data_IF_034049529084
#
_entry.id   IF_034049529084
#
_cell.length_a   1.000
_cell.length_b   1.000
_cell.length_c   1.000
_cell.angle_alpha   90.00
_cell.angle_beta   90.00
_cell.angle_gamma   90.00
#
_symmetry.space_group_name_H-M   'P 1'
#
loop_
_entity.id
_entity.type
_entity.pdbx_description
1 polymer ?
#
# COMPACT_ATOMS: atom_id res chain seq x y z
N UNK A 1 0.51 -1.37 -25.09
CA UNK A 1 1.56 -1.87 -24.65
C UNK A 1 2.59 -1.36 -24.81
N UNK A 2 3.39 -1.47 -23.81
CA UNK A 2 5.15 -0.65 -24.09
C UNK A 2 6.09 -1.88 -23.73
N UNK A 3 6.52 -2.29 -25.01
CA UNK A 3 7.44 -2.91 -24.61
C UNK A 3 8.82 -2.32 -24.20
N UNK A 4 9.46 -1.95 -23.25
CA UNK A 4 11.04 -1.70 -22.93
C UNK A 4 12.20 -2.79 -23.17
N UNK A 5 12.75 -2.75 -23.53
CA UNK A 5 13.98 -3.76 -23.84
C UNK A 5 14.61 -3.83 -22.51
N UNK A 6 14.64 -2.74 -21.65
CA UNK A 6 14.99 -2.56 -20.13
C UNK A 6 14.26 -3.41 -19.23
N UNK A 7 12.76 -4.10 -19.44
CA UNK A 7 12.07 -4.16 -18.72
C UNK A 7 12.85 -6.12 -18.48
N UNK A 8 13.60 -6.35 -19.73
CA UNK A 8 14.25 -7.72 -19.25
C UNK A 8 15.23 -7.84 -18.76
N UNK A 9 16.05 -6.88 -18.30
CA UNK A 9 17.42 -6.45 -17.52
C UNK A 9 16.82 -6.60 -15.89
N UNK A 10 15.64 -6.26 -15.50
CA UNK A 10 15.19 -5.58 -14.40
C UNK A 10 13.94 -6.81 -13.36
N UNK A 11 14.63 -7.77 -14.04
CA UNK A 11 13.52 -9.27 -13.24
C UNK A 11 15.30 -9.52 -12.17
N UNK A 12 16.15 -9.68 -12.28
CA UNK A 12 17.24 -9.84 -11.41
C UNK A 12 17.49 -9.08 -10.16
N UNK A 13 16.96 -7.87 -10.19
CA UNK A 13 17.03 -6.98 -8.74
C UNK A 13 16.18 -6.86 -7.82
N UNK A 14 15.04 -7.34 -7.92
CA UNK A 14 13.44 -7.01 -7.38
C UNK A 14 13.95 -6.63 -5.77
N UNK A 15 15.36 -6.87 -5.02
CA UNK A 15 15.04 -6.47 -3.36
C UNK A 15 16.51 -5.68 -3.23
N UNK A 16 16.54 -4.60 -2.40
CA UNK A 16 17.32 -4.16 -1.58
C UNK A 16 17.57 -3.33 -2.09
N UNK A 17 16.65 -2.22 -2.69
CA UNK A 17 17.49 -0.90 -2.86
C UNK A 17 16.73 0.58 -2.11
N UNK A 18 18.17 0.45 -1.58
CA UNK A 18 18.48 2.66 -0.98
C UNK A 18 18.38 3.18 -2.18
N UNK A 19 18.59 3.08 -3.13
CA UNK A 19 18.43 3.71 -4.32
C UNK A 19 17.67 3.33 -5.81
N UNK A 20 16.26 4.44 -5.86
CA UNK A 20 15.43 3.58 -6.88
C UNK A 20 16.14 3.08 -8.36
N UNK A 21 16.45 2.06 -8.48
CA UNK A 21 17.01 2.25 -9.52
C UNK A 21 15.99 2.14 -10.70
N UNK A 22 16.11 3.05 -12.23
CA UNK A 22 15.84 3.58 -13.31
C UNK A 22 15.91 2.42 -14.30
N UNK A 23 14.70 2.03 -14.85
CA UNK A 23 14.36 0.97 -16.03
C UNK A 23 13.98 1.89 -17.07
N UNK A 24 14.82 3.03 -17.36
CA UNK A 24 14.50 3.79 -18.52
C UNK A 24 15.46 3.50 -19.30
N UNK A 25 15.22 3.43 -21.17
CA UNK A 25 16.11 3.73 -22.08
C UNK A 25 15.65 4.96 -22.70
N UNK A 26 16.42 5.41 -23.36
CA UNK A 26 16.31 6.55 -24.40
C UNK A 26 15.96 5.58 -26.01
N UNK A 27 16.47 4.60 -26.18
CA UNK A 27 15.68 4.03 -27.09
C UNK A 27 14.08 3.09 -26.73
N UNK A 28 13.44 3.58 -25.60
CA UNK A 28 12.42 3.24 -25.62
C UNK A 28 10.88 4.05 -26.40
N UNK A 29 10.25 2.79 -26.60
CA UNK A 29 9.59 2.99 -27.90
C UNK A 29 7.55 2.92 -27.35
N UNK A 30 7.03 3.40 -27.38
CA UNK A 30 5.58 3.67 -27.19
C UNK A 30 4.69 2.47 -28.35
N UNK A 31 3.93 1.68 -28.39
CA UNK A 31 3.14 1.36 -28.97
C UNK A 31 1.59 1.25 -28.66
N UNK A 32 1.01 1.17 -29.22
CA UNK A 32 -0.73 0.98 -29.06
C UNK A 32 -1.13 -0.06 -29.36
N UNK A 33 -1.60 -0.94 -28.79
CA UNK A 33 -2.35 -2.48 -28.67
C UNK A 33 -3.92 -2.77 -28.83
N UNK A 34 -4.34 -2.68 -29.71
CA UNK A 34 -5.57 -3.81 -29.44
C UNK A 34 -5.98 -5.18 -29.49
N UNK A 35 -7.13 -5.36 -30.00
CA UNK A 35 -7.63 -6.59 -30.70
C UNK A 35 -7.55 -7.03 -32.28
N UNK A 36 -7.51 -5.85 -32.45
CA UNK A 36 -7.44 -5.74 -34.55
C UNK A 36 -5.53 -5.73 -34.12
N UNK A 37 -4.50 -5.04 -32.96
CA UNK A 37 -2.91 -5.30 -33.76
C UNK A 37 -2.24 -4.59 -32.82
N UNK A 38 -1.08 -3.93 -33.57
CA UNK A 38 -0.14 -3.24 -32.78
C UNK A 38 0.33 -2.67 -34.04
N UNK A 39 0.60 -1.23 -33.18
CA UNK A 39 0.71 -0.02 -34.33
C UNK A 39 1.81 0.91 -32.77
N UNK A 40 3.03 1.15 -34.03
CA UNK A 40 3.74 2.14 -32.94
C UNK A 40 3.74 3.45 -33.28
N UNK A 41 3.69 4.17 -31.79
CA UNK A 41 4.36 5.97 -31.84
C UNK A 41 5.19 6.15 -32.53
N UNK A 42 4.82 7.28 -33.23
CA UNK A 42 6.08 8.34 -33.68
C UNK A 42 5.83 9.44 -32.26
N UNK A 43 7.15 8.74 -31.67
CA UNK A 43 7.52 9.80 -30.53
C UNK A 43 8.20 11.66 -30.53
N UNK A 44 8.46 11.53 -32.42
CA UNK A 44 8.97 12.79 -32.53
C UNK A 44 7.86 13.50 -32.81
N UNK A 45 7.11 13.52 -33.42
CA UNK A 45 5.34 13.47 -34.01
C UNK A 45 4.48 14.06 -33.43
N UNK A 46 4.55 12.91 -31.76
CA UNK A 46 3.62 13.05 -31.20
C UNK A 46 3.78 14.06 -29.73
N UNK A 47 2.41 14.70 -29.28
CA UNK A 47 2.44 15.93 -28.44
C UNK A 47 2.50 15.27 -26.71
N UNK A 48 2.83 13.99 -26.88
CA UNK A 48 3.35 13.23 -25.74
C UNK A 48 4.77 12.76 -25.28
N UNK A 49 5.03 12.88 -23.46
CA UNK A 49 6.07 12.69 -23.19
C UNK A 49 6.00 10.84 -22.72
N UNK A 50 6.80 10.17 -23.29
CA UNK A 50 6.87 9.05 -23.42
C UNK A 50 7.38 8.00 -21.90
N UNK A 51 7.92 9.05 -21.50
CA UNK A 51 8.53 8.26 -20.19
C UNK A 51 7.56 8.69 -19.15
N UNK A 52 6.14 9.33 -19.16
CA UNK A 52 4.98 9.38 -17.97
C UNK A 52 4.23 8.16 -18.41
N UNK A 53 4.28 7.19 -19.34
CA UNK A 53 3.42 6.72 -19.85
C UNK A 53 4.09 4.89 -19.61
N UNK A 54 3.42 4.07 -19.02
CA UNK A 54 4.39 2.65 -18.91
C UNK A 54 3.30 1.19 -19.09
N UNK A 55 4.00 0.22 -19.70
CA UNK A 55 3.50 -0.69 -20.12
C UNK A 55 1.54 -1.06 -19.55
N UNK A 56 0.91 -1.33 -20.19
CA UNK A 56 -0.67 -1.66 -19.63
C UNK A 56 -1.44 -0.60 -19.40
N UNK A 57 -1.20 0.38 -19.49
CA UNK A 57 -2.33 1.65 -19.18
C UNK A 57 -3.63 1.50 -20.57
N UNK A 58 -4.72 1.61 -19.89
CA UNK A 58 -5.98 1.84 -20.71
C UNK A 58 -6.43 3.23 -21.08
N UNK A 59 -6.43 3.25 -21.94
CA UNK A 59 -6.43 4.71 -23.11
C UNK A 59 -6.59 4.98 -24.17
N UNK A 60 -7.29 6.09 -24.35
CA UNK A 60 -7.71 6.05 -25.95
C UNK A 60 -6.87 7.49 -26.53
N UNK A 61 -6.31 7.02 -27.84
CA UNK A 61 -5.65 8.22 -28.58
C UNK A 61 -6.29 8.62 -29.71
N UNK A 62 -6.10 9.79 -29.75
CA UNK A 62 -6.81 10.59 -31.42
C UNK A 62 -5.32 11.05 -32.17
N UNK A 63 -5.77 10.82 -33.32
CA UNK A 63 -4.37 10.97 -34.04
C UNK A 63 -4.55 10.64 -35.40
N UNK A 64 -3.53 10.19 -36.01
CA UNK A 64 -3.27 9.92 -37.40
C UNK A 64 -2.11 8.97 -37.90
N UNK A 65 -1.80 7.78 -38.67
CA UNK A 65 -0.84 7.52 -39.41
C UNK A 65 -0.15 8.50 -40.25
N UNK A 66 1.54 8.11 -40.02
CA UNK A 66 2.80 8.51 -40.75
C UNK A 66 2.49 7.76 -42.10
N UNK A 67 3.56 8.31 -43.18
CA UNK A 67 3.84 7.70 -44.34
C UNK A 67 4.84 6.24 -44.05
N UNK A 68 4.95 6.13 -42.70
CA UNK A 68 6.10 4.75 -42.60
C UNK A 68 5.20 3.79 -41.51
N UNK A 69 3.62 4.05 -41.37
CA UNK A 69 2.60 3.63 -40.36
C UNK A 69 2.96 3.44 -39.32
N UNK A 70 3.45 4.70 -38.55
CA UNK A 70 3.75 4.67 -37.31
C UNK A 70 2.59 5.99 -36.51
N UNK A 71 1.53 5.66 -35.53
CA UNK A 71 0.96 6.54 -35.28
C UNK A 71 1.34 8.09 -34.61
N UNK A 72 1.02 9.01 -35.14
CA UNK A 72 1.15 10.19 -34.46
C UNK A 72 -0.03 10.85 -33.62
N UNK A 73 0.10 10.74 -32.03
CA UNK A 73 -0.74 10.99 -30.94
C UNK A 73 -0.95 12.90 -31.35
N UNK A 74 -2.36 12.95 -31.13
CA UNK A 74 -2.71 14.68 -31.69
C UNK A 74 -3.08 14.96 -30.01
N UNK A 75 -3.90 14.00 -29.29
CA UNK A 75 -4.92 13.81 -28.33
C UNK A 75 -5.06 12.68 -27.36
N UNK A 76 -5.22 12.71 -26.02
CA UNK A 76 -5.49 11.12 -25.69
C UNK A 76 -6.34 11.31 -24.29
N UNK A 77 -6.95 10.19 -23.94
CA UNK A 77 -8.15 10.58 -22.75
C UNK A 77 -7.78 8.91 -22.26
N UNK A 78 -7.59 9.13 -20.97
CA UNK A 78 -7.87 7.86 -19.87
C UNK A 78 -8.77 7.48 -19.62
N UNK A 79 -9.03 6.21 -19.33
CA UNK A 79 -10.27 5.60 -18.67
C UNK A 79 -11.02 6.25 -17.40
N UNK A 80 -11.90 6.75 -17.19
CA UNK A 80 -12.25 7.58 -15.81
C UNK A 80 -13.62 6.52 -15.19
N UNK A 81 -13.12 6.05 -14.12
CA UNK A 81 -13.88 5.27 -13.38
C UNK A 81 -15.51 5.58 -12.73
N UNK A 82 -15.88 7.17 -12.63
CA UNK A 82 -17.16 7.41 -12.13
C UNK A 82 -17.77 7.78 -13.50
N UNK A 83 -17.60 7.24 -14.79
CA UNK A 83 -18.46 7.27 -15.77
C UNK A 83 -19.10 6.16 -15.49
N UNK A 84 -18.60 5.03 -15.17
CA UNK A 84 -19.33 3.90 -15.02
C UNK A 84 -20.24 3.37 -13.86
N UNK A 85 -20.04 4.51 -12.80
CA UNK A 85 -21.14 4.01 -11.89
C UNK A 85 -22.48 4.54 -12.00
N UNK A 86 -22.49 5.66 -12.98
CA UNK A 86 -23.96 5.95 -13.15
C UNK A 86 -24.74 4.81 -13.42
N UNK A 87 -24.45 4.17 -14.60
CA UNK A 87 -25.01 2.80 -14.98
C UNK A 87 -25.12 1.75 -14.11
N UNK A 88 -24.19 1.68 -12.95
CA UNK A 88 -24.82 0.54 -12.07
C UNK A 88 -25.74 1.13 -10.76
N UNK A 89 -26.31 2.63 -10.52
CA UNK A 89 -27.27 2.67 -9.55
C UNK A 89 -28.12 1.68 -9.16
N UNK A 90 -28.70 0.59 -9.32
CA UNK A 90 -29.11 -0.85 -8.92
C UNK A 90 -28.89 -1.77 -8.02
N UNK A 91 -27.58 -1.75 -7.62
CA UNK A 91 -27.10 -2.28 -6.52
C UNK A 91 -26.88 -1.92 -5.01
N UNK A 92 -27.75 -2.91 -4.64
CA UNK A 92 -27.74 -2.70 -3.15
C UNK A 92 -26.34 -1.80 -2.30
N UNK A 93 -26.81 -1.18 -1.70
CA UNK A 93 -26.50 -0.30 -0.21
C UNK A 93 -26.24 -1.79 1.10
N UNK A 94 -24.99 -2.20 1.15
CA UNK A 94 -24.70 -3.25 2.35
C UNK A 94 -25.14 -2.71 3.26
N UNK A 95 -26.35 -3.35 4.02
CA UNK A 95 -26.94 -3.15 5.69
C UNK A 95 -26.28 -2.43 6.51
N UNK A 96 -26.19 -1.73 6.61
CA UNK A 96 -25.59 -0.94 8.10
C UNK A 96 -25.88 -1.88 9.24
N UNK A 97 -25.17 -2.72 10.13
CA UNK A 97 -25.37 -3.41 11.19
C UNK A 97 -25.15 -1.60 12.31
N UNK A 98 -26.20 -0.83 12.44
CA UNK A 98 -26.94 -0.65 13.42
C UNK A 98 -25.93 -1.20 14.69
N UNK A 99 -24.72 -1.08 15.06
CA UNK A 99 -24.34 -1.46 16.74
C UNK A 99 -24.97 -0.29 17.60
N UNK A 100 -25.82 0.11 18.00
CA UNK A 100 -26.63 0.62 19.40
C UNK A 100 -25.29 0.35 20.23
N UNK A 101 -24.03 0.89 20.52
CA UNK A 101 -22.71 1.28 21.58
C UNK A 101 -22.76 2.58 21.37
N UNK A 102 -22.13 3.13 22.55
CA UNK A 102 -21.73 4.40 23.01
C UNK A 102 -20.25 4.75 22.33
N UNK A 103 -20.48 4.37 21.07
CA UNK A 103 -19.21 5.27 19.96
C UNK A 103 -18.95 6.32 19.15
N UNK A 104 -19.94 7.10 20.16
CA UNK A 104 -20.29 8.46 19.35
C UNK A 104 -19.39 9.60 19.46
N UNK A 105 -18.02 8.81 19.86
CA UNK A 105 -16.98 10.03 19.63
C UNK A 105 -15.82 9.47 19.01
N UNK A 106 -15.84 8.27 18.41
CA UNK A 106 -14.64 7.66 17.87
C UNK A 106 -14.13 7.87 16.30
N UNK A 107 -13.66 8.99 16.29
CA UNK A 107 -13.62 9.42 15.12
C UNK A 107 -11.98 9.40 14.37
N UNK A 108 -11.10 8.67 14.84
CA UNK A 108 -9.82 8.57 14.50
C UNK A 108 -9.31 7.37 13.96
N UNK A 109 -8.61 7.23 13.30
CA UNK A 109 -7.85 6.11 12.73
C UNK A 109 -6.40 6.24 12.75
N UNK A 110 -5.98 5.08 13.22
CA UNK A 110 -4.61 5.06 13.51
C UNK A 110 -3.86 4.07 12.51
N UNK A 111 -2.82 4.79 11.69
CA UNK A 111 -2.21 4.08 10.50
C UNK A 111 -0.68 3.73 11.25
N UNK A 112 -0.22 2.73 10.61
CA UNK A 112 1.27 2.28 11.21
C UNK A 112 1.25 1.48 9.86
N UNK A 113 2.84 1.73 9.64
CA UNK A 113 3.93 1.29 8.51
C UNK A 113 5.11 0.58 8.72
N UNK A 114 5.14 -0.11 8.16
CA UNK A 114 6.72 -1.12 8.14
C UNK A 114 7.07 -1.35 9.38
N UNK A 115 6.14 -1.70 10.35
CA UNK A 115 6.81 -2.59 11.82
C UNK A 115 8.03 -2.85 11.61
N UNK A 116 8.40 -4.31 10.52
CA UNK A 116 9.73 -4.70 10.50
C UNK A 116 10.32 -5.41 11.73
N UNK A 117 9.32 -6.04 12.46
CA UNK A 117 10.26 -7.10 13.65
C UNK A 117 10.81 -7.66 13.40
N UNK A 118 12.29 -7.75 14.25
CA UNK A 118 12.99 -8.54 13.74
C UNK A 118 14.41 -7.53 13.16
N UNK A 119 14.24 -6.51 12.48
CA UNK A 119 15.47 -5.82 11.73
C UNK A 119 16.34 -5.67 12.77
N UNK A 120 17.89 -6.37 11.87
CA UNK A 120 19.07 -6.52 12.78
C UNK A 120 19.27 -4.80 13.03
N UNK A 121 19.13 -3.52 12.87
CA UNK A 121 19.28 -2.28 13.21
C UNK A 121 18.26 -2.00 14.53
N UNK A 122 17.00 -2.84 15.12
CA UNK A 122 16.61 -2.61 15.95
C UNK A 122 17.38 -3.70 17.51
N UNK A 123 18.06 -4.46 16.96
CA UNK A 123 19.52 -5.23 17.98
C UNK A 123 19.99 -4.37 18.79
N UNK A 124 20.63 -2.70 17.48
CA UNK A 124 21.64 -2.36 18.06
C UNK A 124 21.12 -0.72 18.83
N UNK A 125 19.88 -0.37 18.70
CA UNK A 125 19.61 0.54 19.67
C UNK A 125 18.09 0.62 20.38
N UNK A 126 17.48 -0.64 19.99
CA UNK A 126 16.12 -0.85 21.02
C UNK A 126 15.07 0.12 20.94
N UNK A 127 15.16 0.84 20.06
CA UNK A 127 14.41 2.48 20.17
C UNK A 127 12.95 1.76 19.14
N UNK A 128 12.96 0.47 18.52
CA UNK A 128 12.33 0.60 17.49
C UNK A 128 11.23 -0.49 18.52
N UNK A 129 11.49 -1.25 19.10
CA UNK A 129 11.25 -2.31 20.00
C UNK A 129 10.29 -1.41 21.69
N UNK A 130 11.18 -0.58 21.89
CA UNK A 130 10.36 0.76 22.81
C UNK A 130 9.17 1.43 21.99
N UNK A 131 9.18 1.69 21.12
CA UNK A 131 8.21 2.35 20.03
C UNK A 131 6.99 1.47 19.93
N UNK A 132 7.56 0.20 19.76
CA UNK A 132 6.35 -0.58 19.65
C UNK A 132 5.27 -1.27 20.69
N UNK A 133 6.21 -1.04 22.08
CA UNK A 133 5.67 -1.03 23.50
C UNK A 133 4.65 -0.02 23.76
N UNK A 134 5.34 1.32 23.59
CA UNK A 134 4.98 2.72 23.84
C UNK A 134 4.01 2.96 22.63
N UNK A 135 3.31 1.97 21.50
CA UNK A 135 2.43 1.65 20.75
C UNK A 135 1.27 1.26 21.48
N UNK A 136 1.72 0.25 22.14
CA UNK A 136 0.65 -0.47 23.13
C UNK A 136 0.35 -0.16 23.99
N UNK A 137 0.89 0.96 24.83
CA UNK A 137 0.36 1.56 25.97
C UNK A 137 -0.62 2.52 25.85
N UNK A 138 -0.31 3.31 24.52
CA UNK A 138 -1.47 4.22 24.17
C UNK A 138 -2.39 3.74 23.44
N UNK A 139 -2.37 2.56 22.96
CA UNK A 139 -3.65 1.91 22.23
C UNK A 139 -4.18 1.25 23.70
N UNK A 140 -4.08 0.98 24.99
CA UNK A 140 -4.45 0.28 26.06
C UNK A 140 -4.94 1.85 26.95
N UNK A 141 -4.67 3.31 26.54
CA UNK A 141 -4.39 4.34 27.76
C UNK A 141 -3.42 3.70 28.68
N UNK A 142 -2.77 3.15 28.92
CA UNK A 142 -1.84 3.06 29.95
C UNK A 142 -1.10 4.37 30.17
N UNK A 143 -0.63 4.88 31.64
CA UNK A 143 0.44 5.63 31.87
C UNK A 143 0.39 7.20 30.64
N UNK A 144 -0.57 7.48 30.15
CA UNK A 144 -0.69 8.56 29.10
C UNK A 144 -0.69 10.05 30.00
N UNK A 145 -0.04 10.99 29.22
CA UNK A 145 -0.26 12.40 29.41
C UNK A 145 -2.26 12.55 29.26
N UNK A 146 -2.99 13.49 29.73
CA UNK A 146 -4.59 13.84 29.21
C UNK A 146 -4.50 13.92 27.63
N UNK A 147 -3.61 14.72 27.00
CA UNK A 147 -3.79 15.25 25.26
C UNK A 147 -3.52 13.80 24.73
N UNK A 148 -3.29 12.73 24.77
CA UNK A 148 -2.83 11.59 24.60
C UNK A 148 -3.72 10.32 25.02
N UNK A 149 -4.08 11.05 26.06
CA UNK A 149 -5.43 9.43 26.66
C UNK A 149 -6.83 10.08 25.63
N UNK A 150 -6.48 11.36 25.52
CA UNK A 150 -7.80 11.93 24.58
C UNK A 150 -7.69 11.60 23.41
N UNK A 151 -6.75 11.48 22.63
CA UNK A 151 -6.58 10.71 21.37
C UNK A 151 -6.93 9.46 21.51
N UNK A 152 -6.10 8.52 22.19
CA UNK A 152 -5.92 6.94 22.29
C UNK A 152 -7.40 6.74 22.10
N UNK A 153 -8.35 7.07 23.18
CA UNK A 153 -10.12 6.80 23.21
C UNK A 153 -10.39 7.25 22.44
N UNK A 154 -10.40 8.15 21.35
CA UNK A 154 -10.79 8.55 20.22
C UNK A 154 -10.53 7.77 18.91
N UNK A 155 -9.48 6.67 19.15
CA UNK A 155 -9.19 5.67 17.87
C UNK A 155 -10.65 4.93 18.01
N UNK A 156 -10.52 4.51 16.49
CA UNK A 156 -11.86 3.73 16.07
C UNK A 156 -11.49 3.02 15.80
N UNK A 157 -10.31 2.65 14.96
CA UNK A 157 -9.46 1.89 14.21
C UNK A 157 -8.10 1.25 13.94
N UNK A 158 -7.37 0.66 14.33
CA UNK A 158 -5.63 0.43 13.74
C UNK A 158 -5.48 -0.31 12.68
N UNK A 159 -4.65 0.34 11.55
CA UNK A 159 -4.62 -0.13 10.15
C UNK A 159 -3.02 -0.36 10.00
N UNK A 160 -2.52 -1.57 10.51
CA UNK A 160 -1.05 -1.69 10.26
C UNK A 160 -1.19 -2.01 8.25
N UNK A 161 0.31 -1.28 7.54
CA UNK A 161 0.08 -1.38 6.72
C UNK A 161 1.54 -1.70 5.84
N UNK A 162 1.94 -2.70 5.09
CA UNK A 162 3.09 -2.87 4.51
C UNK A 162 3.78 -4.24 4.95
N UNK A 163 5.63 -3.88 5.26
CA UNK A 163 6.26 -5.10 5.94
C UNK A 163 6.40 -4.86 7.00
N UNK A 164 5.39 -5.93 7.60
CA UNK A 164 5.58 -6.30 9.39
C UNK A 164 6.77 -6.70 10.12
N UNK A 165 7.01 -7.79 9.39
CA UNK A 165 8.13 -8.80 9.79
C UNK A 165 9.54 -8.52 9.02
N UNK A 166 10.42 -8.66 9.28
CA UNK A 166 11.71 -8.23 8.57
C UNK A 166 11.71 -9.55 8.41
N UNK A 167 12.29 -9.59 6.99
CA UNK A 167 13.18 -10.73 6.03
C UNK A 167 13.82 -10.82 5.19
N UNK A 168 15.16 -11.38 5.51
CA UNK A 168 16.13 -11.19 5.35
C UNK A 168 16.39 -11.38 3.94
N UNK A 169 16.93 -10.28 2.84
CA UNK A 169 17.47 -10.74 1.64
C UNK A 169 18.10 -11.86 1.39
N UNK A 170 18.86 -12.63 1.92
CA UNK A 170 19.83 -13.65 1.42
C UNK A 170 19.15 -14.99 1.47
N UNK A 171 17.63 -14.56 1.60
CA UNK A 171 17.40 -16.05 1.96
C UNK A 171 16.83 -16.76 0.42
N UNK A 172 16.69 -15.96 -0.16
CA UNK A 172 16.08 -16.63 -1.70
C UNK A 172 17.49 -17.18 -2.39
N UNK A 173 18.73 -16.36 -1.99
CA UNK A 173 19.92 -16.87 -2.28
C UNK A 173 20.37 -18.52 -1.67
N UNK A 174 19.99 -18.58 -0.42
CA UNK A 174 20.30 -19.75 0.45
C UNK A 174 19.54 -21.03 -0.30
N UNK A 175 18.11 -20.70 -0.34
CA UNK A 175 17.01 -21.16 -1.39
C UNK A 175 17.72 -21.90 -2.29
N UNK A 176 18.16 -21.07 -3.51
CA UNK A 176 19.03 -21.67 -4.40
C UNK A 176 20.67 -22.22 -4.41
N UNK A 177 21.09 -22.47 -3.23
CA UNK A 177 22.44 -22.89 -2.71
C UNK A 177 22.90 -24.53 -2.56
N UNK A 178 23.79 -24.75 -2.19
CA UNK A 178 23.83 -25.83 -2.36
C UNK A 178 23.65 -26.40 -0.96
N UNK A 179 23.91 -27.96 -0.92
CA UNK A 179 24.16 -28.32 0.40
C UNK A 179 23.83 -28.13 2.08
N UNK A 180 25.66 -27.47 1.59
CA UNK A 180 25.96 -26.29 2.54
C UNK A 180 25.74 -25.28 3.19
N UNK A 181 24.47 -24.87 2.67
CA UNK A 181 24.23 -23.75 3.41
C UNK A 181 22.58 -24.02 3.67
N UNK A 182 22.53 -25.17 3.88
CA UNK A 182 21.13 -25.64 4.67
C UNK A 182 20.63 -25.51 5.82
N UNK A 183 21.70 -25.34 6.55
CA UNK A 183 21.69 -25.01 8.31
C UNK A 183 21.38 -23.46 7.85
N UNK A 184 22.25 -22.86 7.66
CA UNK A 184 22.13 -21.25 7.33
C UNK A 184 20.94 -20.93 6.78
N UNK A 185 20.25 -21.26 5.81
CA UNK A 185 18.46 -21.09 5.45
C UNK A 185 17.55 -22.03 6.68
N UNK A 186 18.00 -22.84 7.17
CA UNK A 186 16.95 -23.37 8.32
C UNK A 186 17.25 -22.50 9.53
N UNK A 187 18.49 -21.50 10.59
CA UNK A 187 18.24 -20.60 11.13
C UNK A 187 17.69 -19.58 10.36
N UNK A 188 17.86 -18.68 9.39
CA UNK A 188 16.79 -17.80 9.01
C UNK A 188 15.57 -18.11 9.20
N UNK A 189 14.97 -19.18 8.37
CA UNK A 189 13.69 -19.68 8.24
C UNK A 189 13.18 -19.76 9.87
N UNK A 190 14.02 -20.07 10.83
CA UNK A 190 13.56 -20.09 12.36
C UNK A 190 13.30 -18.83 13.14
N UNK A 191 14.55 -17.60 12.87
CA UNK A 191 13.75 -16.29 12.73
C UNK A 191 13.22 -15.55 12.38
N UNK A 192 12.60 -15.79 11.62
CA UNK A 192 11.34 -15.41 10.35
C UNK A 192 10.36 -16.06 11.33
N UNK A 193 10.05 -17.01 11.61
CA UNK A 193 8.70 -17.76 12.45
C UNK A 193 9.03 -16.93 13.56
N UNK A 194 10.35 -17.62 14.36
CA UNK A 194 10.23 -16.47 15.95
C UNK A 194 9.10 -14.87 15.53
N UNK A 195 9.95 -14.17 14.60
CA UNK A 195 9.58 -12.69 14.42
C UNK A 195 8.03 -12.57 13.98
N UNK A 196 7.44 -13.52 13.40
CA UNK A 196 6.05 -13.82 13.23
C UNK A 196 5.01 -14.18 14.38
N UNK A 197 5.58 -15.17 15.46
CA UNK A 197 5.40 -15.25 16.71
C UNK A 197 5.06 -14.00 17.59
N UNK A 198 6.15 -13.07 17.47
CA UNK A 198 6.16 -11.93 17.96
C UNK A 198 4.95 -11.08 17.74
N UNK A 199 5.11 -10.58 16.39
CA UNK A 199 4.27 -9.98 15.74
C UNK A 199 2.42 -10.46 16.03
N UNK A 200 2.55 -11.46 16.43
CA UNK A 200 1.61 -12.35 16.54
C UNK A 200 0.58 -11.95 17.95
N UNK A 201 1.44 -11.98 18.60
CA UNK A 201 1.58 -11.71 20.41
C UNK A 201 1.08 -10.18 20.13
N UNK A 202 1.86 -9.18 19.71
CA UNK A 202 1.57 -7.64 19.51
C UNK A 202 0.17 -7.49 19.17
N UNK A 203 -0.03 -7.94 17.85
CA UNK A 203 -1.40 -8.30 17.70
C UNK A 203 -2.48 -8.27 18.40
N UNK A 204 -2.44 -9.56 19.08
CA UNK A 204 -3.14 -9.86 20.05
C UNK A 204 -3.92 -8.89 21.33
N UNK A 205 -2.25 -8.43 21.89
CA UNK A 205 -2.28 -7.62 22.61
C UNK A 205 -3.42 -6.23 22.21
N UNK A 206 -3.32 -5.65 21.15
CA UNK A 206 -3.86 -4.62 20.38
C UNK A 206 -5.23 -5.03 20.22
N UNK A 207 -5.60 -6.60 19.61
CA UNK A 207 -7.04 -6.05 18.85
C UNK A 207 -7.75 -6.53 19.94
N UNK A 208 -7.36 -7.02 21.66
CA UNK A 208 -8.10 -7.17 22.37
C UNK A 208 -9.24 -5.76 22.83
N UNK A 209 -8.40 -4.62 22.54
CA UNK A 209 -8.61 -3.35 22.84
C UNK A 209 -9.37 -2.43 21.77
N UNK A 210 -9.15 -2.97 20.44
CA UNK A 210 -9.50 -2.01 19.33
C UNK A 210 -9.62 -2.49 17.81
N UNK A 211 -10.33 -2.50 17.04
CA UNK A 211 -10.31 -3.29 15.70
C UNK A 211 -8.73 -2.89 15.48
N UNK A 212 -8.31 -4.08 14.62
CA UNK A 212 -7.09 -4.13 13.62
C UNK A 212 -7.25 -4.51 11.99
N UNK A 213 -7.33 -3.69 11.06
CA UNK A 213 -6.56 -4.55 10.06
C UNK A 213 -5.48 -4.85 10.02
N UNK A 214 -5.07 -5.72 8.89
CA UNK A 214 -3.46 -6.01 8.96
C UNK A 214 -3.54 -6.46 7.41
N UNK A 215 -2.83 -5.67 6.82
CA UNK A 215 -2.54 -5.13 5.35
C UNK A 215 -0.91 -5.78 5.10
N UNK A 216 -0.66 -6.85 4.69
CA UNK A 216 0.70 -7.49 4.74
C UNK A 216 1.21 -6.54 3.27
N UNK A 217 2.26 -7.00 2.93
CA UNK A 217 3.46 -6.94 1.51
C UNK A 217 3.65 -7.89 1.17
N UNK A 218 4.21 -7.74 -0.09
CA UNK A 218 4.95 -8.71 -0.89
C UNK A 218 6.45 -8.92 -0.54
N UNK A 219 6.80 -8.42 0.22
CA UNK A 219 8.30 -8.42 0.58
C UNK A 219 8.32 -9.53 2.08
N UNK A 220 6.88 -9.95 2.13
CA UNK A 220 7.06 -10.88 3.41
C UNK A 220 6.44 -12.54 3.36
N UNK A 221 6.82 -12.82 1.87
CA UNK A 221 6.68 -14.38 1.52
C UNK A 221 5.38 -15.10 1.24
N UNK A 222 4.39 -14.06 1.77
CA UNK A 222 2.77 -15.01 2.02
C UNK A 222 2.48 -15.14 0.78
N UNK A 223 2.80 -14.17 0.03
CA UNK A 223 2.18 -13.96 -1.44
C UNK A 223 3.19 -13.10 -2.35
N UNK A 224 3.51 -14.10 -3.48
CA UNK A 224 4.47 -13.53 -4.56
C UNK A 224 3.73 -12.57 -5.40
N UNK A 225 2.37 -12.74 -5.64
CA UNK A 225 1.17 -12.42 -6.57
C UNK A 225 0.56 -11.14 -6.12
N UNK A 226 0.36 -10.26 -6.89
CA UNK A 226 -0.45 -9.00 -6.46
C UNK A 226 -1.53 -9.55 -7.55
N UNK A 227 -3.04 -9.14 -7.09
CA UNK A 227 -3.49 -8.63 -5.79
C UNK A 227 -2.82 -9.69 -4.48
N UNK A 228 -2.35 -9.36 -3.23
CA UNK A 228 -2.45 -10.26 -2.30
C UNK A 228 -3.72 -10.89 -1.98
N UNK A 229 -3.87 -11.93 -1.43
CA UNK A 229 -4.67 -12.70 -0.77
C UNK A 229 -4.89 -12.42 0.92
N UNK A 230 -5.74 -12.07 1.97
CA UNK A 230 -5.37 -11.94 2.88
C UNK A 230 -3.90 -13.26 3.64
N UNK A 231 -3.06 -12.71 4.77
CA UNK A 231 -2.90 -13.79 5.26
C UNK A 231 -3.25 -15.10 5.31
N UNK A 232 -2.47 -15.85 5.59
CA UNK A 232 -2.87 -17.31 5.95
C UNK A 232 -3.40 -16.92 7.53
N UNK A 233 -4.87 -17.49 8.46
CA UNK A 233 -4.62 -17.05 10.00
C UNK A 233 -4.24 -18.12 10.76
N UNK A 234 -3.58 -19.23 10.64
CA UNK A 234 -2.32 -20.22 10.58
C UNK A 234 -1.25 -19.43 11.11
N UNK A 235 -0.84 -18.39 10.84
CA UNK A 235 0.29 -17.38 10.63
C UNK A 235 0.03 -17.38 12.41
N UNK A 236 -0.71 -16.28 12.50
CA UNK A 236 -1.62 -15.48 13.60
C UNK A 236 -2.09 -16.82 15.06
N UNK A 237 -1.54 -17.96 15.34
CA UNK A 237 -2.07 -18.88 16.12
C UNK A 237 -2.49 -18.19 17.55
N UNK A 238 -1.89 -17.12 18.38
CA UNK A 238 -2.17 -16.62 19.31
C UNK A 238 -3.40 -16.20 19.22
N UNK A 239 -3.73 -15.57 18.25
CA UNK A 239 -5.10 -14.73 17.95
C UNK A 239 -6.39 -15.10 17.77
N UNK A 240 -6.21 -16.85 17.05
CA UNK A 240 -6.85 -17.99 16.50
C UNK A 240 -7.25 -18.39 17.67
N UNK A 241 -6.76 -18.41 19.07
CA UNK A 241 -7.03 -18.83 19.71
C UNK A 241 -7.97 -17.97 20.65
N UNK A 242 -8.03 -16.80 20.56
CA UNK A 242 -8.85 -16.04 20.99
C UNK A 242 -10.26 -16.16 20.47
N UNK A 243 -11.48 -16.29 21.20
CA UNK A 243 -12.68 -16.69 21.05
C UNK A 243 -13.56 -15.30 20.19
N UNK A 244 -13.08 -13.97 21.10
CA UNK A 244 -13.29 -12.62 20.61
C UNK A 244 -12.47 -12.35 19.23
N UNK A 245 -12.19 -13.05 18.38
CA UNK A 245 -11.14 -12.38 17.26
C UNK A 245 -11.69 -11.71 16.21
N UNK A 246 -13.07 -10.86 16.68
CA UNK A 246 -13.64 -10.09 16.21
C UNK A 246 -12.96 -8.59 15.53
N UNK A 247 -12.05 -8.33 16.41
CA UNK A 247 -10.91 -7.43 16.28
C UNK A 247 -10.13 -7.45 15.75
N UNK A 248 -9.47 -8.44 15.03
CA UNK A 248 -8.30 -8.63 14.17
C UNK A 248 -8.69 -9.24 12.67
N UNK A 249 -9.04 -8.70 11.51
CA UNK A 249 -9.06 -8.43 9.99
C UNK A 249 -7.78 -8.52 9.22
N UNK A 250 -7.25 -9.58 8.95
CA UNK A 250 -6.81 -9.50 7.91
C UNK A 250 -6.78 -9.61 6.59
N UNK A 251 -6.35 -8.64 5.89
CA UNK A 251 -7.05 -7.96 4.78
C UNK A 251 -6.24 -8.15 3.28
N UNK A 252 -6.66 -8.05 2.16
CA UNK A 252 -5.94 -7.91 0.80
C UNK A 252 -5.16 -7.22 0.76
N UNK A 253 -4.25 -6.95 0.01
CA UNK A 253 -3.54 -5.67 -0.57
C UNK A 253 -3.51 -5.89 -2.36
N UNK A 254 -4.00 -5.11 -2.86
CA UNK A 254 -4.46 -3.65 -2.20
C UNK A 254 -6.02 -3.56 -1.14
N UNK A 255 -5.84 -2.66 -0.53
CA UNK A 255 -6.93 -3.04 0.66
C UNK A 255 -8.33 -1.75 0.21
N UNK A 256 -9.79 -2.00 0.12
CA UNK A 256 -10.72 -0.93 -0.21
C UNK A 256 -11.67 -1.38 1.17
N UNK A 257 -11.85 0.04 1.83
CA UNK A 257 -12.65 -0.10 2.92
C UNK A 257 -13.28 1.59 2.94
N UNK A 258 -14.80 1.50 3.49
CA UNK A 258 -15.64 2.54 3.53
C UNK A 258 -15.81 2.91 5.32
N UNK A 259 -15.67 4.03 5.11
CA UNK A 259 -15.94 4.32 6.47
C UNK A 259 -16.88 5.67 7.03
N UNK A 260 -18.12 5.64 7.22
CA UNK A 260 -19.19 6.41 7.70
C UNK A 260 -19.05 7.50 9.05
N UNK A 261 -18.39 8.79 8.61
CA UNK A 261 -18.57 9.89 9.44
C UNK A 261 -19.83 10.06 10.49
N UNK A 262 -19.95 9.84 11.84
CA UNK A 262 -21.40 10.18 12.38
C UNK A 262 -21.42 11.73 12.18
N UNK A 263 -20.97 12.53 12.48
CA UNK A 263 -20.55 14.09 12.48
C UNK A 263 -20.97 14.71 11.24
N UNK A 264 -20.29 14.42 9.64
CA UNK A 264 -20.93 14.62 8.73
C UNK A 264 -21.75 14.08 7.57
N UNK A 265 -21.99 12.87 8.58
CA UNK A 265 -23.13 12.00 7.93
C UNK A 265 -22.60 11.64 6.52
N UNK A 266 -21.28 11.90 6.11
CA UNK A 266 -20.36 11.28 4.91
C UNK A 266 -20.09 9.71 4.98
N UNK A 267 -19.97 8.96 3.45
CA UNK A 267 -19.26 7.75 3.57
C UNK A 267 -17.92 8.45 3.19
N UNK A 268 -16.97 7.95 3.35
CA UNK A 268 -15.88 8.10 2.47
C UNK A 268 -15.05 6.65 2.29
N UNK A 269 -14.37 6.76 1.00
CA UNK A 269 -14.00 5.54 0.32
C UNK A 269 -12.40 5.67 0.49
N UNK A 270 -11.90 4.49 1.60
CA UNK A 270 -10.03 4.54 0.99
C UNK A 270 -9.77 3.15 0.62
N UNK A 271 -8.60 3.64 -0.20
CA UNK A 271 -7.65 2.85 -0.76
C UNK A 271 -6.49 2.82 -0.01
N UNK A 272 -5.78 1.47 0.31
CA UNK A 272 -4.37 1.41 0.71
C UNK A 272 -3.66 0.35 0.21
N UNK A 273 -2.64 0.48 0.14
CA UNK A 273 -1.60 -0.56 -0.59
C UNK A 273 0.00 -0.75 0.00
N UNK A 274 0.39 -1.28 -0.04
CA UNK A 274 1.81 -1.84 0.58
C UNK A 274 2.76 -0.86 -0.22
N UNK A 275 2.42 -0.57 -1.19
CA UNK A 275 3.72 0.33 -2.10
C UNK A 275 4.07 -0.25 -3.50
N UNK A 276 4.01 -1.64 -3.18
CA UNK A 276 5.21 -2.15 -4.45
C UNK A 276 4.57 -1.63 -5.84
N UNK A 277 3.21 -1.60 -5.81
CA UNK A 277 2.41 -0.79 -7.32
C UNK A 277 3.42 0.56 -7.94
N UNK A 278 3.67 1.78 -6.58
CA UNK A 278 3.88 2.58 -6.90
C UNK A 278 5.34 2.75 -6.86
N UNK A 279 6.16 1.91 -6.40
CA UNK A 279 7.67 1.65 -6.43
C UNK A 279 7.95 1.39 -7.76
N UNK A 280 7.16 0.27 -8.42
CA UNK A 280 7.32 -0.47 -8.97
C UNK A 280 6.91 1.07 -11.19
N UNK A 281 6.22 1.53 -10.80
CA UNK A 281 6.02 2.73 -11.51
C UNK A 281 7.43 3.83 -10.99
N UNK A 282 7.60 4.28 -10.30
CA UNK A 282 8.72 4.91 -10.19
C UNK A 282 10.14 4.05 -10.89
N UNK A 283 10.51 2.73 -11.08
CA UNK A 283 11.38 2.53 -11.75
C UNK A 283 11.22 2.46 -13.12
N UNK A 284 9.78 2.51 -13.72
CA UNK A 284 9.80 2.82 -15.05
C UNK A 284 9.43 3.81 -15.89
N UNK A 285 9.51 4.66 -14.97
CA UNK A 285 8.91 6.25 -15.45
C UNK A 285 10.20 7.45 -15.11
N UNK A 286 9.76 8.89 -14.99
CA UNK A 286 11.07 9.73 -14.63
C UNK A 286 10.18 10.04 -13.36
N UNK A 287 9.34 9.68 -13.14
CA UNK A 287 8.27 9.85 -12.16
C UNK A 287 9.58 9.32 -10.54
N UNK A 288 9.89 11.08 -9.78
CA UNK A 288 10.21 10.58 -8.53
C UNK A 288 9.90 10.65 -7.16
N UNK A 289 8.78 10.76 -7.32
CA UNK A 289 7.64 11.35 -6.15
C UNK A 289 6.69 10.47 -6.37
N UNK A 290 6.92 9.78 -4.95
CA UNK A 290 4.91 8.94 -4.67
C UNK A 290 3.88 9.29 -4.90
N UNK A 291 3.91 10.55 -4.35
CA UNK A 291 2.40 10.89 -4.23
C UNK A 291 1.83 11.43 -6.25
N UNK A 292 3.17 11.88 -6.88
CA UNK A 292 2.82 11.81 -8.11
C UNK A 292 2.39 10.43 -9.18
N UNK A 293 3.28 9.37 -8.48
CA UNK A 293 3.22 8.10 -9.41
C UNK A 293 1.58 7.61 -8.69
N UNK A 294 1.31 7.76 -7.35
CA UNK A 294 -0.31 7.53 -6.74
C UNK A 294 -1.34 8.17 -7.88
N UNK A 295 -1.14 9.47 -8.08
CA UNK A 295 -2.05 10.43 -8.75
C UNK A 295 -1.89 9.64 -10.07
N UNK A 296 -1.06 9.17 -10.50
CA UNK A 296 -1.03 8.61 -11.68
C UNK A 296 -1.68 7.82 -12.20
N UNK A 297 -1.56 6.69 -11.17
CA UNK A 297 -2.56 5.42 -11.27
C UNK A 297 -3.98 5.66 -11.05
N UNK A 298 -4.07 7.00 -9.91
CA UNK A 298 -5.97 7.01 -10.79
C UNK A 298 -6.41 7.99 -11.27
N UNK A 299 -5.29 8.81 -12.41
CA UNK A 299 -5.56 9.32 -13.22
C UNK A 299 -5.85 8.24 -14.53
N UNK A 300 -4.54 7.31 -14.86
CA UNK A 300 -5.01 5.62 -15.47
C UNK A 300 -6.21 4.95 -15.23
N UNK A 301 -6.73 5.17 -13.99
CA UNK A 301 -7.72 4.22 -13.40
C UNK A 301 -7.32 2.71 -13.01
N UNK A 302 -6.07 2.49 -13.02
CA UNK A 302 -5.47 1.35 -12.80
C UNK A 302 -4.16 1.37 -11.72
N UNK A 303 -4.28 0.43 -10.89
CA UNK A 303 -3.74 0.61 -9.64
C UNK A 303 -1.84 -0.11 -10.05
N UNK A 304 -2.21 -0.73 -10.26
CA UNK A 304 -0.65 -1.64 -11.02
C UNK A 304 -0.65 -2.02 -12.98
N UNK A 305 -1.01 -1.00 -13.89
CA UNK A 305 -0.65 -0.95 -15.34
C UNK A 305 0.70 -1.83 -15.63
N UNK A 306 1.55 -2.26 -14.94
CA UNK A 306 2.83 -2.11 -15.17
C UNK A 306 3.05 -4.51 -14.84
N UNK A 307 1.80 -4.66 -14.19
CA UNK A 307 1.47 -5.85 -14.20
C UNK A 307 1.10 -6.47 -15.65
N UNK A 308 1.74 -8.03 -16.02
CA UNK A 308 3.26 -9.03 -15.14
C UNK A 308 4.64 -8.71 -15.12
N UNK A 309 4.41 -7.61 -16.10
CA UNK A 309 6.36 -7.21 -16.52
C UNK A 309 7.09 -6.97 -14.95
N UNK A 310 6.53 -5.92 -14.59
CA UNK A 310 7.11 -5.26 -13.26
C UNK A 310 6.82 -5.84 -12.17
N UNK A 311 5.49 -6.20 -12.09
CA UNK A 311 4.95 -6.47 -11.03
C UNK A 311 4.30 -8.19 -10.77
N UNK A 312 4.20 -8.82 -10.35
CA UNK A 312 3.60 -10.49 -10.65
C UNK A 312 2.63 -10.18 -10.18
N UNK A 313 1.29 -11.02 -11.18
CA UNK A 313 0.16 -10.89 -11.13
C UNK A 313 -0.59 -12.57 -11.36
N UNK A 314 -1.67 -12.52 -10.48
CA UNK A 314 -2.54 -13.90 -10.87
C UNK A 314 -2.82 -13.58 -12.88
N UNK A 315 -2.68 -14.31 -13.50
CA UNK A 315 -3.45 -14.85 -14.81
C UNK A 315 -4.98 -14.25 -14.74
N UNK A 316 -5.44 -13.02 -14.58
CA UNK A 316 -6.95 -13.47 -14.50
C UNK A 316 -7.34 -13.40 -15.82
N UNK A 317 -8.54 -14.09 -16.17
CA UNK A 317 -9.15 -14.55 -17.10
C UNK A 317 -10.81 -13.80 -17.88
N UNK A 318 -11.25 -13.43 -16.84
CA UNK A 318 -12.85 -12.49 -16.74
C UNK A 318 -12.65 -11.17 -16.48
N UNK A 319 -11.96 -10.47 -15.69
CA UNK A 319 -11.76 -9.16 -15.33
C UNK A 319 -10.39 -8.80 -14.77
N UNK A 320 -9.82 -7.77 -14.82
CA UNK A 320 -8.98 -7.58 -14.25
C UNK A 320 -8.86 -6.94 -12.59
N UNK A 321 -8.58 -7.03 -11.81
CA UNK A 321 -8.68 -6.66 -10.24
C UNK A 321 -8.43 -5.20 -9.90
N UNK A 322 -7.20 -4.76 -10.39
CA UNK A 322 -6.81 -3.64 -10.34
C UNK A 322 -7.00 -2.53 -11.10
N UNK A 323 -8.26 -3.13 -11.77
CA UNK A 323 -8.70 -1.55 -12.51
C UNK A 323 -9.57 -0.80 -11.46
N UNK A 324 -9.76 -0.22 -11.24
CA UNK A 324 -10.56 1.04 -10.64
C UNK A 324 -12.08 1.37 -10.98
N UNK A 325 -13.00 0.72 -10.24
CA UNK A 325 -14.06 0.67 -10.36
C UNK A 325 -14.80 2.21 -9.88
N UNK A 326 -13.95 2.94 -8.87
CA UNK A 326 -14.15 4.16 -8.40
C UNK A 326 -13.13 4.84 -7.81
N UNK A 327 -13.25 6.33 -8.09
CA UNK A 327 -11.99 6.97 -7.28
C UNK A 327 -12.04 7.31 -5.55
N UNK A 328 -11.01 7.09 -4.76
CA UNK A 328 -11.50 7.01 -3.17
C UNK A 328 -10.87 7.96 -3.11
N UNK A 329 -11.55 8.57 -1.75
CA UNK A 329 -11.61 10.03 -1.11
C UNK A 329 -10.30 10.18 -0.86
N UNK A 330 -9.82 9.22 -0.38
CA UNK A 330 -8.13 9.31 0.77
C UNK A 330 -7.49 7.73 -0.29
N UNK A 331 -6.07 7.60 -0.52
CA UNK A 331 -5.20 6.94 -0.71
C UNK A 331 -4.36 6.83 -0.10
N UNK A 332 -4.07 5.50 0.35
CA UNK A 332 -2.65 5.41 1.13
C UNK A 332 -1.77 4.54 1.15
N UNK A 333 -0.25 4.91 1.22
CA UNK A 333 0.77 3.92 0.79
C UNK A 333 1.81 3.76 2.16
N UNK A 334 2.34 2.69 2.28
CA UNK A 334 3.23 2.24 2.82
C UNK A 334 4.94 3.61 2.06
N UNK A 335 5.24 3.75 2.86
CA UNK A 335 6.46 4.57 2.43
C UNK A 335 7.79 4.46 3.12
N UNK A 336 9.12 4.89 2.72
CA UNK A 336 10.44 4.54 3.09
C UNK A 336 10.72 5.35 3.87
N UNK A 337 10.21 6.91 4.36
CA UNK A 337 10.93 7.52 5.53
C UNK A 337 9.96 8.31 6.29
N UNK A 338 9.76 9.56 6.11
CA UNK A 338 8.63 10.52 6.88
C UNK A 338 7.44 10.29 5.76
N UNK A 339 6.28 11.02 7.10
CA UNK A 339 5.03 11.66 6.38
C UNK A 339 5.10 12.33 4.91
N UNK A 340 4.92 11.93 3.93
CA UNK A 340 4.83 12.83 2.70
C UNK A 340 3.13 12.96 2.49
N UNK A 341 2.30 13.96 2.17
CA UNK A 341 1.39 14.23 1.41
C UNK A 341 0.77 15.32 0.44
N UNK A 342 -0.31 15.06 0.04
CA UNK A 342 -0.98 15.81 -1.08
C UNK A 342 -2.11 15.53 -1.25
N UNK A 343 -3.11 17.16 -1.10
CA UNK A 343 -4.69 17.29 -1.51
C UNK A 343 -4.30 17.66 -3.22
N UNK A 344 -4.54 16.40 -4.00
CA UNK A 344 -5.35 16.51 -5.00
C UNK A 344 -6.49 16.41 -5.82
N UNK A 345 -6.54 16.74 -7.39
CA UNK A 345 -7.48 16.52 -7.82
C UNK A 345 -7.53 15.48 -9.18
N UNK A 346 -8.37 14.62 -9.12
CA UNK A 346 -7.83 13.72 -10.11
C UNK A 346 -9.59 13.76 -10.77
N UNK A 347 -9.87 13.51 -12.10
CA UNK A 347 -11.26 13.65 -12.82
C UNK A 347 -11.97 15.00 -11.93
N UNK A 348 -12.58 14.91 -11.40
CA UNK A 348 -13.68 15.73 -10.79
C UNK A 348 -13.89 15.57 -8.89
N UNK A 349 -13.08 14.95 -8.67
CA UNK A 349 -12.93 14.62 -6.96
C UNK A 349 -11.40 15.30 -6.70
N UNK A 350 -11.51 15.84 -5.16
CA UNK A 350 -10.50 15.85 -4.70
C UNK A 350 -10.03 14.42 -3.86
N UNK A 351 -8.69 14.45 -3.62
CA UNK A 351 -8.45 13.10 -3.30
C UNK A 351 -7.35 13.46 -2.13
N UNK A 352 -7.11 13.08 -1.16
CA UNK A 352 -6.01 13.10 0.12
C UNK A 352 -5.00 11.60 -0.17
N UNK A 353 -4.23 12.24 -0.71
CA UNK A 353 -2.32 10.98 -1.11
C UNK A 353 -1.98 10.84 0.20
N UNK A 354 -1.37 9.99 0.63
CA UNK A 354 -0.70 9.95 2.01
C UNK A 354 0.54 8.75 1.45
N UNK A 355 1.76 9.23 1.58
CA UNK A 355 2.89 8.54 1.71
C UNK A 355 2.59 7.87 3.51
N UNK A 356 2.92 6.77 3.87
CA UNK A 356 3.12 6.92 5.86
C UNK A 356 4.64 6.58 5.97
N UNK A 357 4.68 7.31 7.17
CA UNK A 357 6.21 6.92 7.51
C UNK A 357 6.92 5.40 8.12
N UNK A 358 7.69 5.24 7.81
CA UNK A 358 8.47 3.84 8.33
C UNK A 358 8.69 3.93 9.58
N UNK A 359 7.84 2.86 10.18
CA UNK A 359 8.21 2.93 11.73
C UNK A 359 9.05 2.14 12.21
N UNK A 360 9.76 1.80 11.42
CA UNK A 360 10.80 0.84 12.10
C UNK A 360 12.28 1.61 11.85
N UNK A 361 11.92 2.78 11.18
CA UNK A 361 12.71 4.23 11.36
C UNK A 361 12.52 5.11 12.03
N UNK A 362 11.45 5.37 11.85
CA UNK A 362 10.58 6.91 12.50
C UNK A 362 9.88 6.56 13.93
N UNK A 363 9.87 5.68 13.95
CA UNK A 363 9.24 5.46 15.45
C UNK A 363 8.28 6.15 15.30
N UNK A 364 6.91 6.80 14.39
CA UNK A 364 6.27 7.39 14.07
C UNK A 364 5.28 6.35 13.22
N UNK A 365 3.54 6.91 13.94
CA UNK A 365 2.12 6.53 13.47
C UNK A 365 1.63 8.04 13.09
N UNK A 366 0.94 7.59 12.21
CA UNK A 366 -0.51 8.77 11.51
C UNK A 366 -1.48 8.12 12.05
N UNK A 367 -2.35 9.44 12.77
CA UNK A 367 -3.60 9.40 13.18
C UNK A 367 -4.28 10.28 12.11
N UNK A 368 -5.48 10.06 11.12
CA UNK A 368 -6.36 10.53 10.49
C UNK A 368 -7.51 10.63 11.23
N UNK A 369 -8.16 11.96 11.06
CA UNK A 369 -9.56 12.37 11.75
C UNK A 369 -10.83 12.44 10.20
N UNK A 370 -11.32 11.48 10.83
CA UNK A 370 -12.61 10.77 9.71
C UNK A 370 -13.43 12.45 9.12
N UNK A 371 -13.86 13.24 10.00
CA UNK A 371 -14.32 14.50 10.37
C UNK A 371 -14.44 15.02 9.49
N UNK A 372 -12.40 15.67 9.38
CA UNK A 372 -12.23 17.09 8.86
C UNK A 372 -10.83 16.48 7.97
N UNK A 373 -10.51 15.04 7.67
CA UNK A 373 -9.65 15.07 6.75
C UNK A 373 -8.09 15.12 7.15
N UNK A 374 -7.97 15.99 8.78
CA UNK A 374 -6.60 16.24 9.44
C UNK A 374 -5.84 14.81 9.34
N UNK A 375 -4.51 14.55 9.15
CA UNK A 375 -3.37 13.83 9.51
C UNK A 375 -2.70 14.81 10.59
N UNK A 376 -2.06 13.59 11.24
CA UNK A 376 -1.45 14.34 12.77
C UNK A 376 -0.51 12.86 13.28
N UNK A 377 0.90 13.29 13.07
CA UNK A 377 2.10 12.31 13.68
C UNK A 377 2.24 12.35 15.15
N UNK A 378 2.16 10.88 15.22
CA UNK A 378 2.47 10.71 16.55
C UNK A 378 3.63 9.69 16.78
N UNK A 379 4.56 10.32 17.52
CA UNK A 379 6.11 9.91 17.37
C UNK A 379 6.46 8.52 19.02
N UNK A 380 6.42 7.62 18.60
CA UNK A 380 6.40 6.73 19.80
C UNK A 380 7.93 6.47 20.61
N UNK A 381 8.65 7.16 20.14
CA UNK A 381 10.10 6.99 20.87
C UNK A 381 10.17 8.23 21.38
N UNK A 382 9.53 9.34 21.64
CA UNK A 382 9.21 10.10 22.77
C UNK A 382 8.52 9.76 24.02
N UNK A 383 8.70 10.29 24.97
CA UNK A 383 7.66 9.98 26.28
C UNK A 383 6.15 10.35 26.20
N UNK A 384 5.97 9.97 25.88
CA UNK A 384 3.99 9.84 26.03
C UNK A 384 3.51 9.73 27.29
N UNK A 385 4.60 8.84 28.05
CA UNK A 385 4.06 8.77 29.60
C UNK A 385 4.32 9.91 30.37
N UNK A 386 3.33 10.61 31.37
CA UNK A 386 4.07 11.40 32.40
C UNK A 386 5.29 11.11 33.19
N UNK A 387 5.77 12.04 32.75
CA UNK A 387 7.10 12.32 34.18
C UNK A 387 6.58 11.93 35.59
N UNK A 388 6.86 10.97 36.24
CA UNK A 388 6.83 10.38 37.47
C UNK A 388 7.88 11.97 38.43
N UNK A 389 7.34 13.30 38.75
CA UNK A 389 7.50 13.50 39.53
C UNK A 389 7.40 13.24 40.95
#
# INVERSE_FOLDING_TARGET
>A
MRLKPSCLKGMENMYGISKIDKFIDEKDTLSIEDTSGRVKIDKNSSKININEFVSGIPVAFKGKLNDKGAFIVEDYLFYNPEETVENDKNKETPMDIESNTPEQNKNLILFISNLRIGNPDEKLDGKAASARTMLVDFIQNNNLNDKFSDLSKRIKRVIFLGSSVYVNEKIEQLEKGSFLRAEEYKTELNTIIDNYSTLDKYLKIISDYIHVDFINSIEQNDGVYYPQNPNNQLIFLENMSNINAKSLNLESNPFIFDIYSQKTKTKKNFLGTSGENINTILQYTDINNPLIAMKKTLEWGHLAPLAPDGLRIYPYSASDPLVLKQIPDAYFISGKNELNKDLTKVHNKNILLVELPDFSKTNKGVIYNIDNDKLTEINFAQQISFSKN
#
